data_IF_757579972505
#
_entry.id   IF_757579972505
#
_cell.length_a   1.000
_cell.length_b   1.000
_cell.length_c   1.000
_cell.angle_alpha   90.00
_cell.angle_beta   90.00
_cell.angle_gamma   90.00
#
_symmetry.space_group_name_H-M   'P 1'
#
loop_
_entity.id
_entity.type
_entity.pdbx_description
1 polymer ?
#
# COMPACT_ATOMS: atom_id res chain seq x y z
N UNK A 1 63.99 -27.43 2.69
CA UNK A 1 63.31 -26.91 4.31
C UNK A 1 63.15 -25.49 3.68
N UNK A 2 61.81 -25.47 3.35
CA UNK A 2 60.90 -23.97 2.96
C UNK A 2 61.16 -23.61 1.74
N UNK A 3 60.57 -23.56 0.58
CA UNK A 3 59.10 -23.31 0.18
C UNK A 3 58.99 -21.76 0.35
N UNK A 4 58.67 -21.13 -0.99
CA UNK A 4 57.45 -20.11 -1.65
C UNK A 4 57.45 -18.94 -1.27
N UNK A 5 57.37 -17.93 -1.55
CA UNK A 5 56.68 -16.35 -0.89
C UNK A 5 56.30 -15.71 -2.38
N UNK A 6 55.35 -15.79 -3.02
CA UNK A 6 55.41 -14.79 -4.42
C UNK A 6 54.80 -13.21 -3.59
N UNK A 7 55.20 -12.35 -4.36
CA UNK A 7 54.43 -11.12 -4.24
C UNK A 7 53.64 -11.10 -5.11
N UNK A 8 52.81 -11.44 -5.43
CA UNK A 8 51.66 -11.15 -6.42
C UNK A 8 50.65 -10.12 -6.09
N UNK A 9 50.89 -8.83 -7.14
CA UNK A 9 49.59 -8.22 -7.37
C UNK A 9 48.48 -7.99 -6.75
N UNK A 10 48.11 -6.79 -5.86
CA UNK A 10 47.16 -6.45 -5.60
C UNK A 10 45.15 -6.57 -6.30
N UNK A 11 44.95 -7.89 -6.13
CA UNK A 11 43.68 -7.61 -6.97
C UNK A 11 42.70 -6.58 -5.99
N UNK A 12 42.59 -5.48 -6.70
CA UNK A 12 41.12 -4.28 -6.75
C UNK A 12 40.18 -5.33 -5.60
N UNK A 13 39.45 -4.76 -4.80
CA UNK A 13 38.90 -5.50 -3.89
C UNK A 13 37.22 -5.21 -4.81
N UNK A 14 36.78 -6.53 -4.95
CA UNK A 14 35.33 -6.90 -5.41
C UNK A 14 34.38 -5.22 -5.31
N UNK A 15 33.78 -4.69 -6.04
CA UNK A 15 33.03 -3.46 -5.93
C UNK A 15 32.30 -4.55 -6.10
N UNK A 16 31.87 -4.77 -4.52
CA UNK A 16 30.43 -5.77 -4.11
C UNK A 16 28.97 -4.44 -5.01
N UNK A 17 28.97 -5.08 -6.13
CA UNK A 17 27.55 -4.46 -6.56
C UNK A 17 25.98 -4.43 -5.78
N UNK A 18 25.57 -3.49 -5.15
CA UNK A 18 24.87 -3.20 -4.31
C UNK A 18 23.68 -4.73 -3.78
N UNK A 19 24.16 -5.03 -2.83
CA UNK A 19 22.90 -6.22 -2.55
C UNK A 19 22.04 -5.14 -2.49
N UNK A 20 20.86 -5.76 -3.08
CA UNK A 20 19.64 -4.96 -2.88
C UNK A 20 19.28 -5.88 -1.54
N UNK A 21 19.44 -4.88 -0.45
CA UNK A 21 18.61 -5.69 0.85
C UNK A 21 17.26 -6.58 0.67
N UNK A 22 17.27 -7.72 0.35
CA UNK A 22 15.78 -8.03 0.26
C UNK A 22 15.16 -7.76 1.64
N UNK A 23 14.31 -6.93 1.25
CA UNK A 23 13.54 -6.06 2.21
C UNK A 23 12.51 -7.37 3.29
N UNK A 24 13.27 -7.94 4.55
CA UNK A 24 12.83 -8.77 5.42
C UNK A 24 11.54 -8.64 5.19
N UNK A 25 10.37 -9.55 5.53
CA UNK A 25 8.81 -9.07 5.73
C UNK A 25 8.47 -8.46 6.30
N UNK A 26 9.59 -8.04 7.67
CA UNK A 26 8.91 -7.31 8.96
C UNK A 26 8.84 -5.76 7.99
N UNK A 27 10.20 -5.51 7.53
CA UNK A 27 10.65 -4.17 6.58
C UNK A 27 9.67 -3.58 5.99
N UNK A 28 9.04 -4.87 4.50
CA UNK A 28 7.50 -4.57 4.00
C UNK A 28 6.53 -4.06 4.79
N UNK A 29 6.04 -4.96 6.05
CA UNK A 29 5.34 -4.86 6.94
C UNK A 29 5.34 -3.26 7.64
N UNK A 30 6.23 -2.73 7.90
CA UNK A 30 6.43 -1.69 8.09
C UNK A 30 6.07 -0.47 7.16
N UNK A 31 6.92 -0.54 5.70
CA UNK A 31 6.65 0.07 4.85
C UNK A 31 5.08 0.32 4.43
N UNK A 32 4.29 -0.99 4.54
CA UNK A 32 2.83 -0.83 4.51
C UNK A 32 2.23 -0.48 5.69
N UNK A 33 2.49 0.21 6.60
CA UNK A 33 1.90 0.40 7.43
C UNK A 33 1.86 2.06 8.00
N UNK A 34 3.30 2.46 7.37
CA UNK A 34 3.93 3.94 6.94
C UNK A 34 2.59 4.00 5.85
N UNK A 35 2.45 3.71 5.23
CA UNK A 35 1.88 4.17 3.81
C UNK A 35 0.22 4.12 4.08
N UNK A 36 0.01 3.24 5.07
CA UNK A 36 -1.24 3.21 5.48
C UNK A 36 -1.87 4.30 6.29
N UNK A 37 -1.17 4.65 6.98
CA UNK A 37 -1.08 5.99 8.15
C UNK A 37 -1.24 6.53 7.19
N UNK A 38 -0.31 7.00 6.49
CA UNK A 38 0.15 8.24 5.49
C UNK A 38 -1.15 8.88 4.86
N UNK A 39 -2.22 7.46 3.74
CA UNK A 39 -3.16 7.56 3.22
C UNK A 39 -4.42 7.86 4.10
N UNK A 40 -4.24 7.32 5.96
CA UNK A 40 -5.55 7.55 6.55
C UNK A 40 -5.57 8.89 6.75
N UNK A 41 -4.17 9.63 6.85
CA UNK A 41 -4.01 11.32 7.10
C UNK A 41 -4.49 11.89 5.70
N UNK A 42 -4.20 11.34 4.69
CA UNK A 42 -5.04 11.82 3.47
C UNK A 42 -6.23 11.86 2.98
N UNK A 43 -6.82 10.79 3.57
CA UNK A 43 -8.30 10.59 3.26
C UNK A 43 -8.93 11.52 4.56
N UNK A 44 -8.22 12.07 5.68
CA UNK A 44 -9.09 12.50 7.00
C UNK A 44 -8.80 14.57 6.30
N UNK A 45 -7.55 14.84 5.42
CA UNK A 45 -7.89 15.91 4.85
C UNK A 45 -8.91 15.98 3.21
N UNK A 46 -8.98 15.09 2.75
CA UNK A 46 -9.79 14.92 1.68
C UNK A 46 -11.17 15.24 2.62
N UNK A 47 -11.50 14.42 3.50
CA UNK A 47 -12.55 14.54 4.27
C UNK A 47 -13.05 16.13 5.07
N UNK A 48 -12.17 16.96 5.39
CA UNK A 48 -12.14 17.92 5.92
C UNK A 48 -12.47 19.14 4.65
N UNK A 49 -12.08 18.72 3.11
CA UNK A 49 -11.74 19.64 2.37
C UNK A 49 -12.89 19.46 1.58
N UNK A 50 -13.86 18.26 1.43
CA UNK A 50 -14.85 17.52 0.88
C UNK A 50 -16.39 18.12 1.79
N UNK A 51 -16.14 18.18 3.25
CA UNK A 51 -16.99 19.25 4.30
C UNK A 51 -17.03 20.37 3.90
N UNK A 52 -16.41 21.02 3.71
CA UNK A 52 -16.05 22.15 3.34
C UNK A 52 -16.32 22.68 1.32
N UNK A 53 -16.65 21.37 0.60
CA UNK A 53 -17.13 22.04 -0.34
C UNK A 53 -18.88 21.54 -0.33
N UNK A 54 -19.05 20.53 0.96
CA UNK A 54 -20.70 20.04 1.06
C UNK A 54 -21.36 21.65 1.91
N UNK A 55 -20.56 22.16 2.45
CA UNK A 55 -21.06 23.38 2.49
C UNK A 55 -21.16 24.33 1.40
N UNK A 56 -20.59 24.42 0.60
CA UNK A 56 -20.56 25.36 -0.56
C UNK A 56 -21.93 24.57 -1.15
N UNK A 57 -22.16 23.20 -1.49
CA UNK A 57 -23.17 22.72 -2.17
C UNK A 57 -24.95 22.47 -1.38
N UNK A 58 -24.75 22.25 -0.61
CA UNK A 58 -26.23 22.89 0.66
C UNK A 58 -26.84 23.98 0.07
N UNK A 59 -26.00 24.81 -0.70
CA UNK A 59 -26.40 26.21 -0.92
C UNK A 59 -27.01 26.23 -2.31
N UNK A 60 -27.13 24.90 -2.82
CA UNK A 60 -28.47 24.63 -3.42
C UNK A 60 -28.04 24.39 -4.89
N UNK A 61 -27.68 23.30 -5.61
CA UNK A 61 -27.69 23.21 -7.06
C UNK A 61 -28.71 22.04 -7.76
N UNK A 62 -29.32 21.62 -8.78
CA UNK A 62 -30.16 20.72 -8.95
C UNK A 62 -29.90 19.42 -9.04
N UNK A 63 -30.29 18.52 -8.68
CA UNK A 63 -30.51 16.97 -8.70
C UNK A 63 -30.96 16.20 -9.52
N UNK A 64 -30.55 15.70 -10.63
CA UNK A 64 -31.74 14.68 -11.14
C UNK A 64 -32.19 13.36 -10.90
N UNK A 65 -33.31 13.41 -11.09
CA UNK A 65 -33.40 11.64 -10.32
C UNK A 65 -33.27 10.53 -11.01
N UNK A 66 -32.73 11.00 -11.82
CA UNK A 66 -32.05 9.37 -12.86
C UNK A 66 -30.26 9.33 -12.09
N UNK A 67 -30.24 9.94 -11.95
CA UNK A 67 -28.46 10.22 -11.04
C UNK A 67 -29.09 9.38 -9.59
N UNK A 68 -30.22 9.56 -9.13
CA UNK A 68 -30.05 8.81 -7.89
C UNK A 68 -30.28 7.44 -8.09
N UNK A 69 -31.15 6.76 -9.08
CA UNK A 69 -31.03 5.54 -8.73
C UNK A 69 -29.32 4.93 -9.65
N UNK A 70 -29.08 5.40 -10.33
CA UNK A 70 -27.90 4.79 -10.96
C UNK A 70 -26.75 4.64 -9.93
N UNK A 71 -26.54 5.78 -9.08
CA UNK A 71 -25.66 5.95 -7.47
C UNK A 71 -26.39 4.67 -6.78
N UNK A 72 -28.03 4.52 -6.40
CA UNK A 72 -28.39 3.64 -6.03
C UNK A 72 -27.77 2.13 -6.41
N UNK A 73 -27.77 1.98 -7.68
CA UNK A 73 -27.60 0.75 -8.36
C UNK A 73 -25.81 0.19 -7.99
N UNK A 74 -24.93 1.31 -8.38
CA UNK A 74 -23.46 1.48 -8.34
C UNK A 74 -23.20 1.34 -6.73
N UNK A 75 -23.80 2.01 -5.95
CA UNK A 75 -23.52 1.92 -4.20
C UNK A 75 -23.81 0.08 -4.06
N UNK A 76 -24.58 -0.27 -4.99
CA UNK A 76 -25.16 -2.17 -4.50
C UNK A 76 -24.06 -2.45 -4.66
N UNK A 77 -23.48 -2.29 -5.93
CA UNK A 77 -22.23 -3.39 -6.73
C UNK A 77 -21.28 -2.78 -6.14
N UNK A 78 -20.60 -1.71 -5.65
CA UNK A 78 -19.23 -1.27 -5.05
C UNK A 78 -19.63 -2.13 -3.23
N UNK A 79 -21.09 -2.23 -2.92
CA UNK A 79 -21.17 -2.67 -1.32
C UNK A 79 -20.12 -4.41 -1.31
N UNK A 80 -20.81 -4.75 -2.51
CA UNK A 80 -20.84 -6.26 -2.85
C UNK A 80 -19.18 -6.38 -2.75
N UNK A 81 -18.68 -5.54 -3.62
CA UNK A 81 -17.02 -5.34 -4.05
C UNK A 81 -16.25 -5.93 -2.83
N UNK A 82 -16.86 -4.90 -2.15
CA UNK A 82 -16.32 -4.38 -0.75
C UNK A 82 -16.10 -5.04 -0.09
N UNK A 83 -16.95 -6.45 0.11
CA UNK A 83 -17.14 -7.13 0.77
C UNK A 83 -16.20 -8.07 0.68
N UNK A 84 -16.38 -8.64 -1.01
CA UNK A 84 -15.17 -9.44 -1.51
C UNK A 84 -13.94 -9.25 -1.05
N UNK A 85 -13.53 -8.26 -1.15
CA UNK A 85 -12.14 -7.60 -0.88
C UNK A 85 -11.71 -7.63 0.38
N UNK A 86 -12.74 -7.47 1.29
CA UNK A 86 -12.59 -7.47 2.68
C UNK A 86 -11.73 -8.88 2.84
N UNK A 87 -12.82 -9.54 2.32
CA UNK A 87 -12.73 -11.45 2.37
C UNK A 87 -11.33 -11.56 1.91
N UNK A 88 -10.78 -11.60 0.67
CA UNK A 88 -9.63 -11.52 0.31
C UNK A 88 -8.65 -10.58 0.70
N UNK A 89 -8.50 -10.07 1.42
CA UNK A 89 -7.53 -8.98 2.61
C UNK A 89 -7.44 -9.73 3.97
N UNK A 90 -8.57 -10.73 4.66
CA UNK A 90 -8.60 -11.52 5.43
C UNK A 90 -7.46 -12.59 5.15
N UNK A 91 -8.17 -12.92 3.61
CA UNK A 91 -7.27 -14.77 3.42
C UNK A 91 -5.74 -14.34 3.15
N UNK A 92 -5.72 -12.97 2.34
CA UNK A 92 -4.03 -12.57 2.53
C UNK A 92 -3.38 -12.61 3.30
N UNK A 93 -4.03 -11.77 4.72
CA UNK A 93 -3.61 -11.99 5.81
C UNK A 93 -3.13 -13.26 6.83
N UNK A 94 -4.21 -14.29 6.93
CA UNK A 94 -3.93 -15.37 6.80
C UNK A 94 -3.28 -16.38 6.38
N UNK A 95 -2.99 -16.09 5.09
CA UNK A 95 -1.95 -16.72 4.21
C UNK A 95 -0.49 -16.38 4.90
N UNK A 96 -0.04 -15.10 4.42
CA UNK A 96 1.27 -14.64 5.23
C UNK A 96 1.58 -15.27 6.94
N UNK A 97 0.74 -15.40 7.43
CA UNK A 97 0.64 -16.20 8.78
C UNK A 97 0.89 -17.07 8.65
N UNK A 98 0.49 -18.37 7.48
CA UNK A 98 0.67 -19.41 7.39
C UNK A 98 1.73 -19.81 7.21
N UNK A 99 3.03 -18.74 6.35
CA UNK A 99 3.83 -18.54 5.54
C UNK A 99 5.55 -18.72 6.83
N UNK A 100 4.95 -18.06 8.01
CA UNK A 100 5.40 -17.65 8.33
C UNK A 100 6.10 -18.87 9.84
N UNK A 101 5.14 -19.92 9.88
CA UNK A 101 5.23 -20.76 10.71
C UNK A 101 6.45 -21.99 10.11
#
# INVERSE_FOLDING_TARGET
MAIEGLHVVSPNLIQSGSLKKVSTPYEAQQKFANFLKDSLNDVMKTEVESNTMTDKMIRGENVDIHQVMTAAQKSGITMQLTIEMRNKAVEAYQEIMRMQI
#
